data_IF_726531080658
#
_entry.id   IF_726531080658
#
_cell.length_a   1.000
_cell.length_b   1.000
_cell.length_c   1.000
_cell.angle_alpha   90.00
_cell.angle_beta   90.00
_cell.angle_gamma   90.00
#
_symmetry.space_group_name_H-M   'P 1'
#
loop_
_entity.id
_entity.type
_entity.pdbx_description
1 polymer ?
#
# COMPACT_ATOMS: atom_id res chain seq x y z
N UNK A 1 15.72 10.37 15.89
CA UNK A 1 14.59 9.65 15.55
C UNK A 1 13.25 10.08 16.85
N UNK A 2 13.82 10.53 17.49
CA UNK A 2 12.79 10.71 19.05
C UNK A 2 12.18 11.99 18.86
N UNK A 3 12.56 12.91 17.86
CA UNK A 3 11.66 14.32 17.72
C UNK A 3 10.66 14.15 16.51
N UNK A 4 10.84 13.49 14.95
CA UNK A 4 10.20 13.44 14.32
C UNK A 4 9.34 12.58 14.66
N UNK A 5 9.20 11.00 15.39
CA UNK A 5 7.96 9.90 15.46
C UNK A 5 7.16 11.44 17.01
N UNK A 6 7.89 12.08 17.64
CA UNK A 6 6.62 12.81 18.64
C UNK A 6 5.99 14.13 17.31
N UNK A 7 6.51 14.59 16.68
CA UNK A 7 5.72 15.53 15.80
C UNK A 7 4.76 14.45 15.24
N UNK A 8 4.93 13.75 14.73
CA UNK A 8 3.94 12.81 13.73
C UNK A 8 2.69 12.40 14.62
N UNK A 9 3.64 12.14 15.73
CA UNK A 9 2.51 11.87 17.07
C UNK A 9 1.45 13.19 17.15
N UNK A 10 1.86 14.37 17.48
CA UNK A 10 1.43 15.51 17.95
C UNK A 10 0.18 16.02 16.52
N UNK A 11 0.95 15.59 15.23
CA UNK A 11 0.25 15.87 14.04
C UNK A 11 -0.13 14.58 12.97
N UNK A 12 -0.94 13.52 13.34
CA UNK A 12 -1.30 12.55 12.93
C UNK A 12 -1.88 12.76 11.45
N UNK A 13 -2.41 13.79 10.92
CA UNK A 13 -3.10 13.95 9.70
C UNK A 13 -1.75 13.84 8.90
N UNK A 14 -0.81 14.42 9.26
CA UNK A 14 0.64 13.88 7.90
C UNK A 14 0.50 12.55 7.31
N UNK A 15 0.60 11.72 8.41
CA UNK A 15 0.77 10.15 8.04
C UNK A 15 -0.13 9.82 7.65
N UNK A 16 -1.44 10.35 7.36
CA UNK A 16 -2.73 9.48 6.36
C UNK A 16 -2.30 10.05 5.27
N UNK A 17 -1.65 11.55 5.08
CA UNK A 17 -1.52 12.31 3.95
C UNK A 17 -0.63 11.03 2.97
N UNK A 18 0.40 11.03 4.06
CA UNK A 18 1.76 10.20 3.77
C UNK A 18 1.42 8.74 2.94
N UNK A 19 0.70 8.15 3.56
CA UNK A 19 -0.08 6.82 3.81
C UNK A 19 -1.34 6.92 2.50
N UNK A 20 -2.01 7.91 1.95
CA UNK A 20 -2.60 8.11 0.80
C UNK A 20 -1.93 8.77 -0.38
N UNK A 21 -0.37 9.18 -0.29
CA UNK A 21 0.11 9.21 -1.56
C UNK A 21 0.78 7.98 -2.28
N UNK A 22 1.37 7.39 -1.16
CA UNK A 22 1.59 5.84 -1.47
C UNK A 22 0.82 4.91 -1.47
N UNK A 23 -0.37 5.05 -1.22
CA UNK A 23 -1.58 4.40 -1.96
C UNK A 23 -1.90 4.97 -3.30
N UNK A 24 -1.58 6.25 -3.84
CA UNK A 24 -1.74 6.45 -5.17
C UNK A 24 -0.71 5.84 -6.01
N UNK A 25 0.59 6.08 -5.91
CA UNK A 25 1.74 6.17 -6.39
C UNK A 25 1.62 4.43 -6.81
N UNK A 26 1.22 3.31 -5.86
CA UNK A 26 0.89 1.82 -6.00
C UNK A 26 0.21 1.44 -6.76
N UNK A 27 -1.34 2.08 -6.60
CA UNK A 27 -2.44 2.59 -7.40
C UNK A 27 -2.19 2.66 -9.01
N UNK A 28 -1.50 3.79 -8.66
CA UNK A 28 -1.14 4.16 -10.36
C UNK A 28 -0.02 3.41 -11.24
N UNK A 29 1.03 2.96 -10.39
CA UNK A 29 2.10 1.60 -10.33
C UNK A 29 1.18 0.70 -11.55
N UNK A 30 0.16 -0.16 -10.74
CA UNK A 30 -0.38 -1.28 -11.30
C UNK A 30 -1.55 -1.02 -12.57
N UNK A 31 -2.00 0.21 -12.47
CA UNK A 31 -2.69 0.38 -13.21
C UNK A 31 -2.76 0.96 -14.32
N UNK A 32 -1.94 1.50 -14.25
CA UNK A 32 -1.05 2.22 -15.33
C UNK A 32 0.07 1.93 -16.28
N UNK A 33 1.29 1.72 -15.47
CA UNK A 33 2.89 1.50 -15.53
C UNK A 33 2.74 0.05 -15.82
N UNK A 34 2.34 -0.82 -14.73
CA UNK A 34 2.71 -2.47 -15.40
C UNK A 34 2.31 -2.87 -16.12
N UNK A 35 0.91 -2.00 -16.75
CA UNK A 35 0.14 -2.41 -17.86
C UNK A 35 0.95 -2.36 -19.06
N UNK A 36 1.47 -1.56 -19.37
CA UNK A 36 2.28 -1.00 -20.23
C UNK A 36 3.93 -1.64 -20.52
N UNK A 37 3.84 -2.47 -19.49
CA UNK A 37 5.32 -3.70 -19.48
C UNK A 37 4.35 -5.09 -20.03
N UNK A 38 2.88 -5.25 -19.91
CA UNK A 38 2.74 -6.88 -19.49
C UNK A 38 3.21 -7.90 -20.44
N UNK A 39 3.22 -7.28 -21.54
CA UNK A 39 4.83 -8.41 -22.64
C UNK A 39 6.39 -8.80 -22.39
N UNK A 40 6.63 -8.22 -21.40
CA UNK A 40 7.72 -8.01 -20.82
C UNK A 40 7.91 -8.95 -19.15
N UNK A 41 6.30 -8.18 -18.96
CA UNK A 41 6.15 -8.66 -17.12
C UNK A 41 6.00 -10.29 -16.76
N UNK A 42 5.07 -10.04 -17.64
CA UNK A 42 4.35 -11.90 -17.73
C UNK A 42 3.10 -11.86 -16.87
N UNK A 43 2.63 -10.98 -16.15
CA UNK A 43 1.70 -10.71 -15.40
C UNK A 43 0.48 -10.48 -16.00
N UNK A 44 -0.73 -11.10 -15.79
CA UNK A 44 -2.27 -11.11 -16.71
C UNK A 44 -2.80 -9.70 -16.02
N UNK A 45 -2.92 -9.14 -17.01
CA UNK A 45 -3.24 -7.03 -16.77
C UNK A 45 -4.71 -7.24 -15.57
N UNK A 46 -5.45 -8.23 -16.04
CA UNK A 46 -6.45 -8.54 -15.36
C UNK A 46 -6.33 -8.63 -14.13
N UNK A 47 -4.83 -9.38 -13.33
CA UNK A 47 -4.14 -9.54 -11.89
C UNK A 47 -3.76 -8.17 -11.59
N UNK A 48 -3.26 -7.48 -12.42
CA UNK A 48 -2.75 -5.99 -11.93
C UNK A 48 -4.00 -4.92 -11.51
N UNK A 49 -5.37 -4.96 -12.36
CA UNK A 49 -5.92 -4.17 -12.21
C UNK A 49 -6.94 -4.65 -11.29
N UNK A 50 -6.87 -5.91 -10.67
CA UNK A 50 -7.51 -6.19 -9.65
C UNK A 50 -6.75 -6.15 -8.37
N UNK A 51 -5.51 -6.11 -8.78
CA UNK A 51 -4.43 -5.26 -7.17
C UNK A 51 -4.58 -4.03 -7.29
N UNK A 52 -4.83 -3.53 -8.48
CA UNK A 52 -4.64 -1.97 -8.27
C UNK A 52 -6.33 -1.19 -7.29
N UNK A 53 -7.48 -1.75 -7.30
CA UNK A 53 -8.62 -1.96 -6.82
C UNK A 53 -8.31 -1.16 -5.27
N UNK A 54 -7.50 -2.13 -4.58
CA UNK A 54 -7.52 -1.82 -2.70
C UNK A 54 -6.35 -0.76 -2.65
N UNK A 55 -5.00 -0.34 -3.53
CA UNK A 55 -5.02 0.96 -3.16
C UNK A 55 -5.13 1.97 -3.55
N UNK A 56 -6.27 2.20 -4.13
CA UNK A 56 -7.22 3.32 -4.98
C UNK A 56 -8.35 3.35 -3.54
N UNK A 57 -9.13 2.44 -3.04
CA UNK A 57 -9.77 2.58 -1.95
C UNK A 57 -8.94 2.62 -0.89
N UNK A 58 -7.58 2.66 -0.51
CA UNK A 58 -7.13 2.96 1.21
C UNK A 58 -6.64 4.70 0.71
N UNK A 59 -6.46 4.74 -0.62
CA UNK A 59 -5.97 6.40 -0.45
C UNK A 59 -7.12 7.00 -0.59
N UNK A 60 -8.32 6.84 -1.26
CA UNK A 60 -9.40 7.55 -1.23
C UNK A 60 -9.65 7.36 0.41
N UNK A 61 -9.32 6.53 1.25
CA UNK A 61 -9.61 6.64 2.86
C UNK A 61 -9.04 7.34 3.58
N UNK A 62 -7.70 7.46 3.69
CA UNK A 62 -6.39 7.65 4.21
C UNK A 62 -6.74 9.34 3.67
N UNK A 63 -7.22 9.56 2.68
CA UNK A 63 -7.23 10.95 2.43
C UNK A 63 -8.56 11.76 3.06
N UNK A 64 -9.35 10.84 2.67
CA UNK A 64 -10.25 11.28 3.81
C UNK A 64 -10.26 11.63 5.36
N UNK A 65 -9.56 10.69 5.85
CA UNK A 65 -8.84 10.52 7.25
C UNK A 65 -7.97 12.11 7.71
N UNK A 66 -7.44 12.37 6.23
CA UNK A 66 -6.29 13.69 6.44
C UNK A 66 -7.20 14.97 6.34
N UNK A 67 -8.37 14.98 5.67
CA UNK A 67 -9.15 16.35 5.56
C UNK A 67 -10.12 16.16 6.79
N UNK A 68 -10.59 15.01 7.58
CA UNK A 68 -11.63 15.08 8.46
C UNK A 68 -10.53 15.24 9.88
N UNK A 69 -9.50 15.01 10.01
CA UNK A 69 -8.53 14.74 10.90
C UNK A 69 -9.72 14.24 12.51
N UNK A 70 -9.75 13.00 12.24
CA UNK A 70 -10.57 12.26 13.39
C UNK A 70 -10.02 12.15 14.33
N UNK A 71 -10.90 13.17 15.79
CA UNK A 71 -10.63 12.50 17.04
C UNK A 71 -9.60 11.30 17.32
N UNK A 72 -10.49 10.11 16.91
CA UNK A 72 -9.93 8.74 17.19
C UNK A 72 -9.17 8.23 15.99
N UNK A 73 -7.74 9.15 15.83
CA UNK A 73 -6.86 8.61 14.47
C UNK A 73 -6.26 7.54 14.52
N UNK A 74 -5.99 6.87 15.58
CA UNK A 74 -5.17 5.79 16.17
C UNK A 74 -6.25 4.52 15.62
N UNK A 75 -7.42 4.78 15.73
CA UNK A 75 -8.37 3.29 15.61
C UNK A 75 -8.51 3.32 14.02
N UNK A 76 -8.54 4.94 12.85
CA UNK A 76 -8.58 4.71 11.51
C UNK A 76 -6.98 4.01 10.90
N UNK A 77 -6.06 4.75 11.82
CA UNK A 77 -4.48 4.27 11.27
C UNK A 77 -4.29 2.86 11.37
N UNK A 78 -4.65 1.73 12.63
CA UNK A 78 -4.70 0.81 12.41
C UNK A 78 -5.64 -0.40 11.93
N UNK A 79 -6.79 0.11 10.93
CA UNK A 79 -7.66 -0.23 10.08
C UNK A 79 -6.34 -0.19 8.68
N UNK A 80 -6.27 0.75 8.25
CA UNK A 80 -5.06 1.29 7.52
C UNK A 80 -3.94 -0.16 7.29
N UNK A 81 -3.12 -0.39 8.71
CA UNK A 81 -2.34 -1.07 8.88
C UNK A 81 -2.51 -2.48 8.72
N UNK A 82 -4.08 -2.92 8.91
CA UNK A 82 -4.13 -4.31 9.01
C UNK A 82 -4.97 -4.50 7.33
N UNK A 83 -5.15 -3.53 6.85
CA UNK A 83 -5.66 -3.69 5.19
C UNK A 83 -4.37 -3.64 4.46
N UNK A 84 -3.10 -2.91 5.17
CA UNK A 84 -1.92 -3.03 4.18
C UNK A 84 -1.24 -4.64 4.30
N UNK A 85 -1.18 -5.20 5.29
CA UNK A 85 -1.02 -6.64 5.24
C UNK A 85 -2.17 -7.35 4.71
N UNK A 86 -3.01 -7.06 4.87
CA UNK A 86 -3.89 -8.17 3.96
C UNK A 86 -3.49 -7.75 2.67
N UNK A 87 -3.67 -7.01 1.91
CA UNK A 87 -3.05 -6.13 0.70
C UNK A 87 -1.88 -7.23 0.07
N UNK A 88 -0.69 -7.38 1.01
CA UNK A 88 0.48 -8.12 1.19
C UNK A 88 0.23 -9.53 0.86
N UNK A 89 -0.99 -10.08 2.07
CA UNK A 89 -1.02 -10.90 1.40
C UNK A 89 -1.92 -11.63 0.04
N UNK A 90 -3.07 -11.34 -0.33
CA UNK A 90 -3.63 -10.73 -1.71
C UNK A 90 -2.41 -10.92 -2.53
N UNK A 91 -1.55 -10.45 -2.52
CA UNK A 91 -0.48 -9.56 -3.95
C UNK A 91 0.42 -10.87 -3.68
N UNK A 92 0.74 -11.40 -2.67
CA UNK A 92 1.40 -13.20 -2.21
C UNK A 92 0.98 -13.98 -2.97
N UNK A 93 -0.84 -13.95 -3.08
CA UNK A 93 -1.08 -15.08 -3.41
C UNK A 93 -0.96 -15.31 -4.28
N UNK A 94 -1.34 -14.16 -5.46
CA UNK A 94 -1.79 -13.49 -6.71
C UNK A 94 -0.15 -13.79 -7.79
N UNK A 95 0.43 -13.55 -6.78
CA UNK A 95 2.04 -13.92 -7.17
C UNK A 95 2.58 -15.55 -7.47
N UNK A 96 2.13 -15.96 -6.43
CA UNK A 96 2.17 -17.50 -6.60
C UNK A 96 1.27 -18.16 -7.53
N UNK A 97 0.30 -17.68 -7.58
CA UNK A 97 -0.56 -18.17 -8.80
C UNK A 97 -0.18 -18.18 -10.35
N UNK A 98 0.30 -17.04 -10.47
CA UNK A 98 1.22 -16.82 -11.91
C UNK A 98 2.77 -16.89 -12.29
N UNK A 99 3.31 -17.82 -10.73
CA UNK A 99 4.90 -17.81 -11.18
C UNK A 99 5.10 -18.71 -12.33
N UNK A 100 4.33 -19.08 -12.82
CA UNK A 100 4.88 -20.24 -14.36
C UNK A 100 5.10 -19.04 -15.18
N UNK A 101 3.99 -17.88 -15.36
CA UNK A 101 3.82 -17.23 -16.54
C UNK A 101 4.92 -15.34 -15.97
N UNK A 102 5.54 -15.22 -14.85
CA UNK A 102 5.93 -13.84 -14.52
C UNK A 102 7.27 -14.22 -14.78
N UNK A 103 7.71 -12.69 -14.97
CA UNK A 103 8.78 -12.90 -15.20
C UNK A 103 10.20 -12.51 -13.78
N UNK A 104 11.12 -12.69 -13.42
CA UNK A 104 11.92 -12.26 -12.21
C UNK A 104 12.03 -10.94 -11.72
N UNK A 105 12.12 -9.93 -12.99
CA UNK A 105 11.75 -8.54 -12.62
C UNK A 105 10.26 -8.34 -11.97
N UNK A 106 9.36 -8.91 -12.52
CA UNK A 106 7.83 -9.08 -12.17
C UNK A 106 7.96 -8.95 -10.85
N UNK A 107 8.42 -10.56 -10.17
CA UNK A 107 8.18 -10.71 -9.14
C UNK A 107 9.02 -9.93 -7.93
N UNK A 108 10.47 -9.36 -8.49
CA UNK A 108 11.09 -8.59 -7.62
C UNK A 108 10.64 -7.58 -7.20
N UNK A 109 9.88 -6.39 -8.28
CA UNK A 109 9.06 -5.31 -8.28
C UNK A 109 7.50 -5.67 -7.30
N UNK A 110 7.28 -7.00 -7.20
CA UNK A 110 6.02 -7.44 -5.67
C UNK A 110 6.62 -7.32 -4.55
N UNK A 111 7.88 -8.05 -4.75
CA UNK A 111 8.57 -8.46 -3.57
C UNK A 111 8.87 -6.81 -2.69
N UNK A 112 9.75 -5.81 -3.74
CA UNK A 112 9.43 -4.84 -2.92
C UNK A 112 8.70 -3.50 -2.62
N UNK A 113 7.64 -4.19 -3.09
CA UNK A 113 6.34 -3.52 -3.02
C UNK A 113 5.72 -3.69 -1.78
N UNK A 114 5.54 -5.01 -1.10
CA UNK A 114 5.52 -5.80 -0.07
C UNK A 114 6.37 -5.33 0.88
N UNK A 115 7.41 -5.57 0.68
CA UNK A 115 8.22 -5.04 1.82
C UNK A 115 8.67 -3.38 2.29
N UNK A 116 7.72 -2.84 1.37
CA UNK A 116 7.85 -1.38 1.86
C UNK A 116 6.63 -1.40 2.17
N UNK A 117 5.43 -1.55 1.42
CA UNK A 117 3.77 -1.87 2.12
C UNK A 117 3.18 -2.39 4.09
N UNK A 118 4.65 -3.64 4.25
CA UNK A 118 4.68 -4.41 5.02
C UNK A 118 5.32 -3.43 6.23
N UNK A 119 6.77 -2.34 5.68
CA UNK A 119 7.49 -1.57 6.74
C UNK A 119 6.53 -0.43 7.45
N UNK A 120 5.71 0.33 6.15
CA UNK A 120 4.48 0.95 6.64
C UNK A 120 3.89 0.36 7.61
N UNK A 121 3.27 -0.63 7.32
CA UNK A 121 2.00 -0.90 8.40
C UNK A 121 2.55 -1.42 9.69
N UNK A 122 3.49 -1.72 9.48
CA UNK A 122 4.24 -2.17 11.48
C UNK A 122 4.64 -1.11 11.45
N UNK A 123 4.94 0.14 11.39
CA UNK A 123 5.87 1.53 11.85
C UNK A 123 3.98 1.97 12.45
N UNK A 124 3.05 2.03 11.32
CA UNK A 124 1.39 2.16 11.39
C UNK A 124 1.13 1.64 12.87
N UNK A 125 1.27 0.67 13.20
CA UNK A 125 0.78 -0.36 14.30
C UNK A 125 1.73 -0.18 15.40
N UNK A 126 3.18 0.51 15.33
CA UNK A 126 3.79 0.40 16.66
C UNK A 126 3.45 1.97 17.13
N UNK A 127 2.85 2.83 16.22
CA UNK A 127 2.35 4.35 16.91
C UNK A 127 1.39 4.87 17.52
N UNK A 128 0.31 3.26 16.83
CA UNK A 128 -0.84 3.60 17.38
C UNK A 128 -1.18 2.33 18.58
N UNK A 129 -0.13 1.59 18.90
CA UNK A 129 -0.12 0.18 20.01
C UNK A 129 0.40 1.64 21.36
#
# INVERSE_FOLDING_TARGET
MNAQIQFLKNNPKYIFLMDGLGAILSGVLLSLVLPMFVDSLGMPINTLYTLAILPFIYAVYSLLCYFLNPFQWKFYLRVIATANFLYCVFTMVYLVLNLEQTTVICEIYFVLEMIVVVSLASFEWKLTS
#
